data_IF_596647532009
#
_entry.id   IF_596647532009
#
_cell.length_a   1.000
_cell.length_b   1.000
_cell.length_c   1.000
_cell.angle_alpha   90.00
_cell.angle_beta   90.00
_cell.angle_gamma   90.00
#
_symmetry.space_group_name_H-M   'P 1'
#
loop_
_entity.id
_entity.type
_entity.pdbx_description
1 polymer ?
#
# COMPACT_ATOMS: atom_id res chain seq x y z
N UNK A 1 25.82 -27.99 13.17
CA UNK A 1 24.87 -26.88 13.11
C UNK A 1 24.84 -26.50 14.67
N UNK A 2 25.59 -25.78 14.68
CA UNK A 2 25.31 -25.29 16.15
C UNK A 2 24.19 -24.64 16.21
N UNK A 3 23.85 -23.88 17.74
CA UNK A 3 22.61 -23.54 18.37
C UNK A 3 22.74 -22.35 17.45
N UNK A 4 22.92 -21.03 17.21
CA UNK A 4 23.71 -19.81 16.74
C UNK A 4 23.66 -19.92 14.96
N UNK A 5 23.95 -21.08 13.97
CA UNK A 5 23.83 -21.19 13.24
C UNK A 5 22.13 -21.72 12.45
N UNK A 6 21.75 -22.65 13.45
CA UNK A 6 20.43 -22.82 13.65
C UNK A 6 19.50 -21.87 13.90
N UNK A 7 19.87 -21.17 14.75
CA UNK A 7 18.56 -19.44 14.86
C UNK A 7 18.98 -18.66 13.40
N UNK A 8 20.00 -18.48 13.15
CA UNK A 8 20.23 -17.50 11.70
C UNK A 8 19.76 -18.11 10.50
N UNK A 9 19.51 -19.46 10.54
CA UNK A 9 18.80 -20.09 9.66
C UNK A 9 17.05 -19.93 9.41
N UNK A 10 16.56 -20.02 10.19
CA UNK A 10 15.31 -19.01 11.15
C UNK A 10 15.24 -18.52 10.64
N UNK A 11 15.76 -17.30 10.74
CA UNK A 11 15.16 -15.30 10.29
C UNK A 11 15.39 -15.54 8.46
N UNK A 12 14.27 -15.53 8.57
CA UNK A 12 13.63 -15.19 7.09
C UNK A 12 13.43 -13.76 6.97
N UNK A 13 14.68 -13.08 6.47
CA UNK A 13 14.38 -11.57 6.37
C UNK A 13 13.84 -11.27 5.02
N UNK A 14 12.79 -10.89 4.74
CA UNK A 14 12.46 -10.63 3.69
C UNK A 14 13.32 -9.67 3.07
N UNK A 15 13.63 -9.76 1.71
CA UNK A 15 14.40 -8.86 0.43
C UNK A 15 14.16 -7.57 0.59
N UNK A 16 15.26 -6.84 0.47
CA UNK A 16 14.94 -5.00 -0.20
C UNK A 16 14.72 -5.22 -1.52
N UNK A 17 13.38 -4.68 -2.24
CA UNK A 17 12.80 -4.50 -3.38
C UNK A 17 12.64 -3.41 -3.82
N UNK A 18 12.42 -2.55 -2.64
CA UNK A 18 12.01 -1.04 -3.04
C UNK A 18 13.74 -0.41 -3.23
N UNK A 19 13.24 1.33 -2.58
CA UNK A 19 14.21 2.42 -3.33
C UNK A 19 14.48 3.25 -1.73
N UNK A 20 15.23 3.96 -1.40
CA UNK A 20 16.03 4.48 -0.83
C UNK A 20 15.43 5.47 -0.96
N UNK A 21 14.51 6.28 0.49
CA UNK A 21 13.90 8.06 0.39
C UNK A 21 14.58 8.78 1.19
N UNK A 22 15.27 10.35 1.16
CA UNK A 22 15.34 11.08 1.87
C UNK A 22 13.97 11.20 3.06
N UNK A 23 14.14 11.32 4.06
CA UNK A 23 12.97 11.43 5.28
C UNK A 23 12.88 13.10 5.02
N UNK A 24 13.41 13.69 4.66
CA UNK A 24 13.23 15.10 4.17
C UNK A 24 12.06 15.21 3.11
N UNK A 25 12.36 14.93 2.37
CA UNK A 25 11.15 14.25 1.43
C UNK A 25 9.42 13.97 1.79
N UNK A 26 9.55 12.96 2.84
CA UNK A 26 8.17 13.26 3.43
C UNK A 26 7.29 13.98 3.99
N UNK A 27 6.29 13.90 3.72
CA UNK A 27 4.98 14.73 4.21
C UNK A 27 5.76 15.60 5.98
N UNK A 28 5.70 16.97 5.84
CA UNK A 28 5.72 17.23 7.54
C UNK A 28 4.65 17.33 8.33
N UNK A 29 3.73 16.68 8.15
CA UNK A 29 2.57 16.46 9.08
C UNK A 29 2.92 15.05 9.74
N UNK A 30 4.03 13.99 8.92
CA UNK A 30 3.79 13.09 9.67
C UNK A 30 4.59 12.89 10.70
N UNK A 31 4.37 12.17 11.89
CA UNK A 31 5.27 12.18 12.80
C UNK A 31 6.49 11.35 12.72
N UNK A 32 7.35 11.42 14.09
CA UNK A 32 8.43 10.47 13.34
C UNK A 32 8.39 9.05 13.29
N UNK A 33 8.00 8.58 14.46
CA UNK A 33 8.18 7.00 14.22
C UNK A 33 6.85 6.67 12.26
N UNK A 34 6.25 7.45 12.18
CA UNK A 34 5.30 7.69 10.92
C UNK A 34 6.11 7.76 9.77
N UNK A 35 7.37 8.76 9.69
CA UNK A 35 8.68 8.48 8.32
C UNK A 35 9.22 7.71 8.85
N UNK A 36 9.58 7.06 9.62
CA UNK A 36 10.58 5.54 9.88
C UNK A 36 9.86 4.50 9.24
N UNK A 37 8.65 4.35 9.77
CA UNK A 37 7.57 2.86 9.08
C UNK A 37 7.67 3.16 7.52
N UNK A 38 6.65 4.39 7.07
CA UNK A 38 6.79 4.83 5.61
C UNK A 38 8.26 4.42 4.74
N UNK A 39 9.89 5.03 5.30
CA UNK A 39 11.42 4.95 5.00
C UNK A 39 11.19 3.59 4.50
N UNK A 40 10.89 2.66 5.61
CA UNK A 40 11.46 1.35 5.98
C UNK A 40 10.16 0.25 5.23
N UNK A 41 9.34 0.65 4.65
CA UNK A 41 7.76 0.34 3.98
C UNK A 41 8.18 0.22 2.20
N UNK A 42 8.79 1.69 1.89
CA UNK A 42 9.71 2.06 0.61
C UNK A 42 10.76 1.56 0.39
N UNK A 43 11.60 1.23 1.53
CA UNK A 43 12.95 0.21 1.11
C UNK A 43 12.89 -1.41 1.01
N UNK A 44 11.31 -1.64 1.72
CA UNK A 44 11.27 -2.71 1.61
C UNK A 44 10.95 -3.30 0.41
N UNK A 45 10.06 -2.64 -0.15
CA UNK A 45 8.79 -2.78 -1.09
C UNK A 45 7.85 -3.59 -1.10
N UNK A 46 8.40 -4.50 -0.08
CA UNK A 46 6.89 -5.17 0.04
C UNK A 46 6.79 -5.67 1.75
N UNK A 47 5.96 -5.08 2.29
CA UNK A 47 6.02 -5.06 4.03
C UNK A 47 4.74 -5.05 4.42
N UNK A 48 4.50 -5.56 5.66
CA UNK A 48 3.44 -5.57 6.73
C UNK A 48 3.42 -4.77 7.84
N UNK A 49 3.11 -3.64 8.08
CA UNK A 49 2.82 -3.18 9.19
C UNK A 49 1.89 -3.62 10.02
N UNK A 50 2.43 -4.15 11.10
CA UNK A 50 1.58 -4.55 12.41
C UNK A 50 1.53 -3.38 13.39
N UNK A 51 1.02 -2.41 13.09
CA UNK A 51 0.67 -1.72 14.60
C UNK A 51 -0.53 -1.30 15.14
N UNK A 52 -0.33 -0.90 16.09
CA UNK A 52 -1.48 -0.82 17.44
C UNK A 52 -2.58 0.81 16.54
N UNK A 53 -3.69 0.27 17.01
CA UNK A 53 -4.92 1.70 16.48
C UNK A 53 -4.22 3.14 17.15
N UNK A 54 -4.78 3.91 16.26
CA UNK A 54 -4.08 5.60 16.91
C UNK A 54 -2.86 5.99 16.04
N UNK A 55 -2.25 4.53 15.78
CA UNK A 55 -1.07 5.42 15.33
C UNK A 55 -0.74 5.65 13.85
N UNK A 56 -2.15 5.96 12.97
CA UNK A 56 -2.03 6.71 11.78
C UNK A 56 -1.70 5.97 10.87
N UNK A 57 -1.93 4.86 10.61
CA UNK A 57 -1.76 3.67 9.70
C UNK A 57 -2.78 4.70 8.41
N UNK A 58 -3.58 5.59 8.25
CA UNK A 58 -3.90 5.77 7.10
C UNK A 58 -2.89 7.05 6.30
N UNK A 59 -2.34 7.48 7.30
CA UNK A 59 -1.67 8.52 6.95
C UNK A 59 -0.03 7.85 6.10
N UNK A 60 0.39 6.62 6.72
CA UNK A 60 1.27 6.15 6.50
C UNK A 60 0.86 5.51 4.88
N UNK A 61 0.13 4.62 4.46
CA UNK A 61 -0.57 4.04 3.79
C UNK A 61 -0.51 5.32 2.26
N UNK A 62 -1.27 6.21 2.53
CA UNK A 62 -1.65 7.11 1.50
C UNK A 62 0.29 7.86 1.17
N UNK A 63 1.07 8.30 2.49
CA UNK A 63 2.19 8.86 1.99
C UNK A 63 2.89 8.37 0.95
N UNK A 64 2.81 6.33 1.82
CA UNK A 64 3.68 5.31 0.84
C UNK A 64 3.13 5.43 -0.57
N UNK A 65 1.94 5.47 -0.52
CA UNK A 65 1.27 5.19 -2.09
C UNK A 65 1.91 6.56 -3.37
N UNK A 66 2.08 8.07 -2.45
CA UNK A 66 2.46 9.31 -2.76
C UNK A 66 4.02 9.31 -3.57
N UNK A 67 4.60 8.55 -2.56
CA UNK A 67 6.26 8.70 -2.58
C UNK A 67 6.20 7.55 -3.33
N UNK A 68 5.84 6.14 -3.67
CA UNK A 68 6.20 5.21 -5.06
C UNK A 68 5.40 5.95 -6.35
N UNK A 69 4.63 6.72 -6.14
CA UNK A 69 3.90 6.91 -7.50
C UNK A 69 4.86 8.24 -7.46
N UNK A 70 5.33 9.24 -7.16
CA UNK A 70 6.37 10.09 -7.22
C UNK A 70 7.83 9.53 -7.84
N UNK A 71 8.01 8.40 -7.43
CA UNK A 71 9.48 7.99 -7.66
C UNK A 71 8.92 7.02 -9.10
N UNK A 72 8.07 6.53 -9.26
CA UNK A 72 7.54 5.70 -11.02
C UNK A 72 7.52 6.91 -12.19
N UNK A 73 6.99 7.88 -11.43
CA UNK A 73 6.33 9.01 -12.58
C UNK A 73 7.51 9.81 -13.05
N UNK A 74 8.74 9.79 -12.39
CA UNK A 74 10.00 10.46 -12.50
C UNK A 74 11.17 8.99 -13.61
N UNK A 75 10.91 8.07 -13.09
CA UNK A 75 11.24 6.84 -13.49
C UNK A 75 10.77 6.35 -14.79
N UNK A 76 10.39 6.82 -15.48
CA UNK A 76 9.61 6.26 -16.95
C UNK A 76 8.19 5.73 -16.75
N UNK A 77 7.42 5.91 -16.35
CA UNK A 77 5.80 5.70 -15.81
C UNK A 77 4.96 7.02 -15.41
N UNK A 78 4.95 8.00 -16.54
CA UNK A 78 4.16 9.44 -15.93
C UNK A 78 2.95 8.94 -15.64
N UNK A 79 2.08 7.90 -16.16
CA UNK A 79 0.61 7.49 -15.54
C UNK A 79 0.75 6.67 -14.42
N UNK A 80 1.54 6.28 -13.48
CA UNK A 80 1.99 5.66 -12.64
C UNK A 80 1.02 6.12 -11.18
N UNK A 81 0.09 5.10 -11.08
CA UNK A 81 -0.93 5.16 -10.06
C UNK A 81 -1.01 3.80 -8.71
N UNK A 82 -1.27 4.16 -7.56
CA UNK A 82 -1.49 2.97 -6.57
C UNK A 82 -3.05 3.25 -6.83
N UNK A 83 -2.77 1.85 -5.79
CA UNK A 83 -4.17 1.28 -5.46
C UNK A 83 -4.43 1.05 -3.99
N UNK A 84 -5.41 1.75 -3.28
CA UNK A 84 -5.38 1.66 -2.08
C UNK A 84 -6.74 0.73 -1.79
N UNK A 85 -6.61 -1.10 -0.80
CA UNK A 85 -7.65 -1.71 -1.00
C UNK A 85 -8.32 -1.25 0.48
N UNK A 86 -9.04 -1.25 0.76
CA UNK A 86 -10.03 -1.07 1.99
C UNK A 86 -11.57 -1.31 2.37
N UNK A 87 -11.87 -1.70 3.48
CA UNK A 87 -13.20 -1.85 3.71
C UNK A 87 -13.81 -0.73 3.10
N UNK A 88 -15.43 -1.39 3.09
CA UNK A 88 -15.99 -0.15 1.98
C UNK A 88 -16.54 1.28 3.46
N UNK A 89 -16.40 0.49 4.48
CA UNK A 89 -16.98 1.47 5.81
C UNK A 89 -16.04 2.68 5.90
N UNK A 90 -14.82 2.23 5.78
CA UNK A 90 -13.73 3.39 5.93
C UNK A 90 -12.87 4.73 4.94
N UNK A 91 -13.72 4.21 3.33
CA UNK A 91 -13.13 5.26 2.44
C UNK A 91 -13.36 6.42 2.79
N UNK A 92 -14.20 7.17 3.69
CA UNK A 92 -14.29 8.35 3.88
C UNK A 92 -13.75 8.95 4.86
N UNK A 93 -12.71 8.35 5.80
CA UNK A 93 -12.06 8.49 6.25
C UNK A 93 -10.43 8.74 5.69
N UNK A 94 -10.43 7.97 4.90
CA UNK A 94 -9.26 7.91 3.88
C UNK A 94 -9.15 9.57 3.49
N UNK A 95 -10.32 9.44 2.82
CA UNK A 95 -10.55 10.75 1.85
C UNK A 95 -10.13 12.29 2.68
N UNK A 96 -10.91 12.28 4.01
CA UNK A 96 -10.78 13.30 5.28
C UNK A 96 -9.61 13.20 5.59
N UNK A 97 -8.73 12.12 5.44
CA UNK A 97 -6.79 12.15 5.90
C UNK A 97 -5.89 13.01 4.86
N UNK A 98 -6.46 11.79 4.15
CA UNK A 98 -5.54 12.57 2.94
C UNK A 98 -5.36 14.28 2.70
N UNK A 99 -6.65 14.83 2.50
CA UNK A 99 -6.66 16.17 2.64
C UNK A 99 -6.40 16.98 4.06
N UNK A 100 -7.08 17.09 5.11
CA UNK A 100 -6.81 17.07 5.98
C UNK A 100 -5.38 17.36 6.87
N UNK A 101 -5.17 16.19 6.81
CA UNK A 101 -4.02 15.79 7.32
C UNK A 101 -2.44 16.10 6.55
N UNK A 102 -2.67 15.10 5.49
CA UNK A 102 -1.39 15.27 4.66
C UNK A 102 -1.37 16.71 3.03
N UNK A 103 -2.51 17.19 3.13
CA UNK A 103 -2.83 17.99 2.07
C UNK A 103 -2.69 17.70 0.49
N UNK A 104 -2.56 15.99 0.52
CA UNK A 104 -2.89 15.63 -0.97
C UNK A 104 -4.65 15.81 -1.41
N UNK A 105 -4.70 15.89 -2.38
CA UNK A 105 -6.33 15.02 -3.21
C UNK A 105 -6.71 13.83 -2.71
N UNK A 106 -7.94 14.01 -2.26
CA UNK A 106 -8.82 13.32 -1.65
C UNK A 106 -8.99 11.75 -2.91
N UNK A 107 -8.81 10.81 -2.84
CA UNK A 107 -8.44 9.66 -3.12
C UNK A 107 -9.91 8.99 -4.16
N UNK A 108 -10.26 9.07 -5.23
CA UNK A 108 -11.70 8.97 -5.61
C UNK A 108 -11.70 7.09 -5.03
N UNK A 109 -12.86 6.89 -4.81
CA UNK A 109 -13.47 5.55 -4.92
C UNK A 109 -13.97 5.26 -6.18
N UNK A 110 -13.27 4.05 -6.87
CA UNK A 110 -14.03 3.59 -7.87
C UNK A 110 -13.75 1.84 -7.52
N UNK A 111 -15.02 1.73 -8.93
CA UNK A 111 -15.39 0.25 -8.83
C UNK A 111 -14.83 -0.35 -9.79
N UNK A 112 -14.08 -0.30 -11.18
CA UNK A 112 -14.41 -0.84 -12.60
C UNK A 112 -12.79 -0.34 -12.73
N UNK A 113 -12.18 -1.27 -13.74
CA UNK A 113 -10.64 -0.92 -13.90
C UNK A 113 -10.93 0.41 -14.81
N UNK A 114 -12.31 0.72 -15.70
CA UNK A 114 -12.26 1.78 -16.52
C UNK A 114 -12.40 3.24 -15.88
N UNK A 115 -12.93 3.42 -14.36
CA UNK A 115 -13.04 4.41 -14.02
C UNK A 115 -11.41 4.66 -13.43
N UNK A 116 -10.74 3.99 -12.98
CA UNK A 116 -9.39 4.15 -12.39
C UNK A 116 -8.15 3.96 -13.24
N UNK A 117 -8.61 3.75 -14.92
CA UNK A 117 -8.00 4.02 -15.67
C UNK A 117 -8.44 5.54 -16.52
N UNK A 118 -9.21 5.99 -16.36
CA UNK A 118 -9.51 7.53 -15.94
C UNK A 118 -9.61 8.94 -15.93
N UNK A 119 -9.07 8.02 -14.51
CA UNK A 119 -8.38 9.24 -13.28
C UNK A 119 -7.29 10.00 -13.96
N UNK A 120 -7.40 10.77 -13.60
CA UNK A 120 -5.62 11.51 -13.76
C UNK A 120 -4.70 11.54 -12.77
N UNK A 121 -5.10 11.43 -11.28
CA UNK A 121 -4.15 11.80 -10.16
C UNK A 121 -3.58 10.79 -10.02
N UNK A 122 -3.32 10.60 -8.51
CA UNK A 122 -2.19 9.37 -8.29
C UNK A 122 -2.48 8.00 -7.31
N UNK A 123 -3.45 8.52 -6.57
CA UNK A 123 -4.50 7.37 -5.84
C UNK A 123 -5.43 7.23 -5.87
N UNK A 124 -5.89 5.48 -6.70
CA UNK A 124 -7.37 5.49 -6.39
C UNK A 124 -7.71 4.39 -5.02
N UNK A 125 -8.89 4.28 -4.80
CA UNK A 125 -9.76 3.19 -3.72
C UNK A 125 -10.69 2.43 -4.18
N UNK A 126 -10.35 1.42 -3.52
CA UNK A 126 -11.40 0.29 -4.18
C UNK A 126 -11.67 -0.58 -2.76
N UNK A 127 -12.28 -1.72 -2.66
CA UNK A 127 -12.95 -2.61 -1.80
C UNK A 127 -12.46 -4.26 -1.99
N UNK A 128 -12.21 -4.88 -1.62
CA UNK A 128 -11.55 -6.15 -1.32
C UNK A 128 -12.26 -7.06 -2.64
N UNK A 129 -13.69 -6.88 -2.35
CA UNK A 129 -14.71 -7.77 -3.55
C UNK A 129 -14.26 -7.12 -4.77
N UNK A 130 -14.35 -6.10 -5.32
CA UNK A 130 -14.01 -5.33 -6.49
C UNK A 130 -12.51 -6.35 -7.16
N UNK A 131 -11.85 -6.20 -6.25
CA UNK A 131 -9.79 -6.80 -6.53
C UNK A 131 -10.71 -8.43 -6.96
N UNK A 132 -11.13 -8.74 -6.16
CA UNK A 132 -11.32 -9.96 -5.87
C UNK A 132 -12.16 -10.78 -7.00
N UNK A 133 -13.05 -9.79 -7.43
CA UNK A 133 -13.95 -10.38 -8.62
C UNK A 133 -13.40 -9.94 -9.98
N UNK A 134 -12.56 -9.20 -9.64
CA UNK A 134 -11.67 -8.94 -11.37
C UNK A 134 -12.14 -7.55 -11.66
N UNK A 135 -12.83 -7.02 -10.99
CA UNK A 135 -13.34 -5.35 -11.83
C UNK A 135 -12.22 -4.38 -11.86
N UNK A 136 -10.99 -4.51 -10.67
CA UNK A 136 -9.61 -4.07 -10.72
C UNK A 136 -8.83 -5.37 -10.66
N UNK A 137 -7.65 -4.74 -11.58
CA UNK A 137 -6.17 -5.39 -11.71
C UNK A 137 -5.59 -5.00 -10.84
N UNK A 138 -5.16 -4.91 -9.73
CA UNK A 138 -3.74 -5.01 -8.82
C UNK A 138 -2.69 -4.75 -9.41
N UNK A 139 -2.28 -5.40 -10.82
CA UNK A 139 -0.99 -5.43 -11.55
C UNK A 139 -1.27 -4.64 -12.30
N UNK A 140 -1.70 -3.56 -12.63
CA UNK A 140 -1.69 -1.94 -13.14
C UNK A 140 -1.64 -1.06 -12.54
N UNK A 141 -1.30 -1.20 -11.19
CA UNK A 141 -0.63 -0.07 -10.31
C UNK A 141 0.40 -0.49 -10.13
N UNK A 142 1.50 0.79 -9.79
CA UNK A 142 3.06 0.84 -9.78
C UNK A 142 2.85 0.57 -8.17
N UNK A 143 2.08 0.17 -7.04
CA UNK A 143 2.10 0.41 -5.73
C UNK A 143 0.11 -0.24 -5.16
N UNK A 144 0.43 -1.30 -4.18
CA UNK A 144 -0.91 -1.42 -3.73
C UNK A 144 -0.71 -1.34 -2.28
N UNK A 145 -1.60 -0.83 -1.50
CA UNK A 145 -1.83 -0.95 -0.06
C UNK A 145 -3.50 -1.47 0.30
N UNK A 146 -3.27 -2.61 1.24
CA UNK A 146 -3.86 -3.18 1.82
C UNK A 146 -4.47 -3.22 2.87
N UNK A 147 -5.19 -2.29 3.06
CA UNK A 147 -6.05 -1.56 4.57
C UNK A 147 -6.69 -2.58 5.45
N UNK A 148 -6.83 -2.45 6.60
CA UNK A 148 -7.28 -3.99 7.09
C UNK A 148 -7.07 -5.14 6.65
N UNK A 149 -6.16 -5.43 6.54
CA UNK A 149 -5.56 -6.98 5.67
C UNK A 149 -6.30 -8.33 6.73
N UNK A 150 -6.50 -8.07 7.73
CA UNK A 150 -7.36 -8.89 8.67
C UNK A 150 -8.51 -9.71 7.66
N UNK A 151 -9.19 -9.14 6.79
CA UNK A 151 -9.96 -9.80 5.72
C UNK A 151 -9.18 -11.11 5.29
N UNK A 152 -8.17 -11.39 4.81
CA UNK A 152 -7.09 -12.32 4.61
C UNK A 152 -6.99 -13.41 5.72
N UNK A 153 -7.62 -12.94 6.80
CA UNK A 153 -7.15 -14.28 7.84
C UNK A 153 -7.64 -15.65 7.64
N UNK A 154 -8.75 -16.16 6.84
CA UNK A 154 -8.89 -17.33 6.79
C UNK A 154 -8.96 -17.69 4.93
N UNK A 155 -7.23 -18.45 5.33
CA UNK A 155 -6.67 -19.35 4.02
C UNK A 155 -7.20 -19.91 3.43
N UNK A 156 -8.49 -20.43 3.93
CA UNK A 156 -9.29 -21.18 2.98
C UNK A 156 -10.48 -20.51 1.94
N UNK A 157 -10.69 -19.27 2.29
CA UNK A 157 -11.57 -18.62 2.03
C UNK A 157 -10.95 -18.15 0.47
N UNK A 158 -12.26 -18.01 -0.96
CA UNK A 158 -11.98 -17.57 -1.70
C UNK A 158 -11.28 -16.20 -2.28
N UNK A 159 -11.62 -14.97 -1.29
CA UNK A 159 -11.06 -13.82 -1.54
C UNK A 159 -9.32 -14.14 -0.77
N UNK A 160 -9.22 -14.91 -0.07
CA UNK A 160 -7.74 -15.41 0.47
C UNK A 160 -6.97 -15.75 -1.03
N UNK A 161 -7.21 -16.75 -1.83
CA UNK A 161 -6.89 -17.99 -2.79
C UNK A 161 -6.48 -16.54 -4.01
N UNK A 162 -7.53 -16.19 -4.05
CA UNK A 162 -7.83 -15.04 -5.21
C UNK A 162 -6.72 -13.55 -5.07
N UNK A 163 -6.56 -13.36 -3.75
CA UNK A 163 -5.26 -12.27 -3.80
C UNK A 163 -3.64 -12.88 -3.68
N UNK A 164 -3.73 -14.38 -3.30
CA UNK A 164 -2.51 -15.00 -3.33
C UNK A 164 -2.10 -14.91 -5.10
N UNK A 165 -2.90 -15.26 -5.65
CA UNK A 165 -3.03 -15.37 -7.43
C UNK A 165 -2.43 -13.91 -7.84
N UNK A 166 -3.62 -13.04 -7.42
CA UNK A 166 -3.69 -12.00 -8.44
C UNK A 166 -2.34 -10.33 -7.78
N UNK A 167 -2.15 -10.91 -6.64
CA UNK A 167 -0.67 -10.12 -6.00
C UNK A 167 0.51 -11.14 -6.11
N UNK A 168 0.72 -11.92 -7.16
CA UNK A 168 2.02 -12.40 -7.52
C UNK A 168 2.55 -11.45 -8.13
N UNK A 169 3.74 -10.88 -7.69
CA UNK A 169 4.65 -9.96 -8.88
C UNK A 169 3.99 -8.29 -8.07
N UNK A 170 2.94 -8.62 -8.24
CA UNK A 170 2.55 -7.03 -6.92
C UNK A 170 3.61 -6.40 -6.45
N UNK A 171 3.93 -5.02 -6.48
CA UNK A 171 5.08 -4.43 -5.23
C UNK A 171 3.90 -3.58 -4.26
#
# INVERSE_FOLDING_TARGET
MNYTDFLKSKVVVAPKSGFTIDRGRLNLALKGHQKDAVQWAIAGGRRALFESFGLGKTAQEIEFCHQVVMHERVNDNPNAKALIVLPLGVKQEFSRDAVALLHYEAPPYVRTQAEADAYDGEIVMTNYERVRDGDIDPKKFCAVALDEASVLRSFGSKTYQTFLQKFRGVK
#
